data_IF_328222820519
#
_entry.id   IF_328222820519
#
_cell.length_a   1.000
_cell.length_b   1.000
_cell.length_c   1.000
_cell.angle_alpha   90.00
_cell.angle_beta   90.00
_cell.angle_gamma   90.00
#
_symmetry.space_group_name_H-M   'P 1'
#
loop_
_entity.id
_entity.type
_entity.pdbx_description
1 polymer ?
#
# COMPACT_ATOMS: atom_id res chain seq x y z
N UNK A 1 -26.12 10.71 12.34
CA UNK A 1 -25.06 10.97 11.64
C UNK A 1 -24.07 10.16 11.76
N UNK A 2 -23.21 9.89 10.40
CA UNK A 2 -22.29 9.00 11.06
C UNK A 2 -21.19 9.31 12.15
N UNK A 3 -19.83 8.94 12.48
CA UNK A 3 -18.36 9.55 12.70
C UNK A 3 -17.50 9.15 12.46
N UNK A 4 -16.98 9.69 11.10
CA UNK A 4 -16.04 9.35 11.03
C UNK A 4 -14.62 8.96 11.51
N UNK A 5 -13.84 8.34 12.05
CA UNK A 5 -12.70 9.24 13.18
C UNK A 5 -11.23 8.50 12.20
N UNK A 6 -11.40 7.77 11.23
CA UNK A 6 -10.33 7.55 10.41
C UNK A 6 -10.61 6.90 9.17
N UNK A 7 -9.88 7.03 8.21
CA UNK A 7 -9.89 6.56 6.78
C UNK A 7 -7.93 5.77 6.81
N UNK A 8 -8.26 4.77 5.88
CA UNK A 8 -7.01 4.28 5.59
C UNK A 8 -6.73 3.39 4.42
N UNK A 9 -5.82 3.73 3.89
CA UNK A 9 -5.15 3.50 2.34
C UNK A 9 -4.44 2.10 2.44
N UNK A 10 -4.68 1.24 1.75
CA UNK A 10 -3.49 0.06 1.97
C UNK A 10 -3.99 -1.34 0.97
N UNK A 11 -3.29 -1.97 0.66
CA UNK A 11 -3.14 -3.39 -0.36
C UNK A 11 -3.45 -4.43 1.52
N UNK A 12 -4.87 -4.30 1.63
CA UNK A 12 -4.93 -5.53 2.31
C UNK A 12 -4.96 -6.79 2.42
N UNK A 13 -5.29 -7.12 1.10
CA UNK A 13 -5.62 -9.01 0.42
C UNK A 13 -4.02 -9.23 0.16
N UNK A 14 -2.98 -8.29 -0.59
CA UNK A 14 -1.97 -8.36 -1.26
C UNK A 14 -1.90 -8.85 -2.39
N UNK A 15 -3.12 -8.42 -3.16
CA UNK A 15 -3.11 -8.59 -5.04
C UNK A 15 -2.48 -7.33 -5.74
N UNK A 16 -2.44 -6.17 -4.70
CA UNK A 16 -1.39 -5.62 -4.96
C UNK A 16 -1.72 -3.89 -5.77
N UNK A 17 -3.34 -3.71 -5.83
CA UNK A 17 -4.41 -2.51 -5.67
C UNK A 17 -3.74 -1.78 -4.48
N UNK A 18 -5.03 -0.83 -4.33
CA UNK A 18 -5.13 -0.48 -2.62
C UNK A 18 -6.45 -0.04 -2.74
N UNK A 19 -6.96 -0.73 -1.25
CA UNK A 19 -8.27 -0.65 -0.30
C UNK A 19 -8.52 0.43 0.31
N UNK A 20 -9.50 0.68 0.78
CA UNK A 20 -10.49 2.28 1.10
C UNK A 20 -10.64 1.58 2.46
N UNK A 21 -9.86 1.51 3.76
CA UNK A 21 -11.15 1.03 5.23
C UNK A 21 -11.10 2.73 5.63
N UNK A 22 -12.07 2.44 5.75
CA UNK A 22 -13.35 3.36 6.93
C UNK A 22 -13.80 3.37 8.05
N UNK A 23 -12.88 4.09 8.88
CA UNK A 23 -13.81 3.99 10.26
C UNK A 23 -15.30 4.78 11.02
N UNK A 24 -16.26 4.22 10.22
CA UNK A 24 -17.35 5.15 10.12
C UNK A 24 -18.72 4.99 11.61
N UNK A 25 -17.97 4.11 12.52
CA UNK A 25 -19.34 3.71 13.52
C UNK A 25 -18.53 2.94 14.62
N UNK A 26 -19.49 2.00 14.93
CA UNK A 26 -18.76 0.73 15.48
C UNK A 26 -18.89 0.33 17.05
N UNK A 27 -18.15 1.87 17.69
CA UNK A 27 -17.36 2.53 18.59
C UNK A 27 -18.31 1.19 19.74
N UNK A 28 -19.65 1.65 20.21
CA UNK A 28 -20.72 1.14 21.23
C UNK A 28 -21.48 0.32 20.29
N UNK A 29 -21.75 -1.12 21.09
CA UNK A 29 -22.87 -1.54 20.87
C UNK A 29 -24.20 -0.77 21.03
N UNK A 30 -24.75 -0.68 19.89
CA UNK A 30 -26.28 0.06 19.72
C UNK A 30 -25.69 1.45 18.41
N UNK A 31 -24.47 1.93 18.30
CA UNK A 31 -24.00 2.43 17.05
C UNK A 31 -24.39 2.24 15.47
N UNK A 32 -25.58 2.95 14.77
CA UNK A 32 -26.16 2.64 13.78
C UNK A 32 -25.39 2.25 12.87
N UNK A 33 -24.59 2.60 12.70
CA UNK A 33 -22.98 2.61 11.65
C UNK A 33 -22.17 1.57 12.16
N UNK A 34 -21.68 0.52 10.99
CA UNK A 34 -20.15 -0.13 11.12
C UNK A 34 -19.26 0.25 10.63
N UNK A 35 -18.31 -0.07 10.63
CA UNK A 35 -17.35 -0.17 9.79
C UNK A 35 -17.15 -0.34 8.07
N UNK A 36 -16.61 -0.14 7.29
CA UNK A 36 -17.09 -0.01 6.01
C UNK A 36 -15.00 -0.26 5.49
N UNK A 37 -14.99 -1.34 4.39
CA UNK A 37 -14.12 -1.44 3.55
C UNK A 37 -14.86 -1.68 2.24
N UNK A 38 -13.96 -0.85 1.42
CA UNK A 38 -14.06 -0.52 0.17
C UNK A 38 -12.89 -1.14 -0.53
N UNK A 39 -13.19 -2.97 -1.18
CA UNK A 39 -12.49 -3.34 -1.87
C UNK A 39 -12.47 -3.12 -3.42
N UNK A 40 -11.11 -3.05 -3.86
CA UNK A 40 -10.97 -2.39 -4.75
C UNK A 40 -10.74 -3.88 -5.93
N UNK A 41 -10.94 -3.52 -7.11
CA UNK A 41 -11.43 -5.09 -7.68
C UNK A 41 -10.87 -4.76 -9.34
N UNK A 42 -9.11 -4.39 -8.88
CA UNK A 42 -8.18 -4.20 -9.70
C UNK A 42 -8.38 -3.65 -10.73
N UNK A 43 -7.56 -3.16 -11.71
CA UNK A 43 -7.38 -2.47 -12.83
C UNK A 43 -6.43 -3.07 -14.17
N UNK A 44 -5.87 -4.21 -14.07
CA UNK A 44 -5.22 -5.55 -15.12
C UNK A 44 -4.05 -4.29 -15.17
N UNK A 45 -3.51 -4.08 -13.98
CA UNK A 45 -1.92 -3.37 -14.48
C UNK A 45 -0.93 -3.75 -13.83
N UNK A 46 0.32 -3.18 -14.22
CA UNK A 46 1.45 -3.72 -12.94
C UNK A 46 1.74 -2.86 -11.74
N UNK A 47 2.24 -3.44 -11.11
CA UNK A 47 2.37 -2.85 -9.47
C UNK A 47 4.03 -3.57 -9.26
N UNK A 48 4.00 -2.56 -7.78
CA UNK A 48 5.20 -3.14 -7.23
C UNK A 48 4.61 -2.09 -5.78
N UNK A 49 5.05 -3.08 -4.40
CA UNK A 49 4.82 -1.94 -2.75
C UNK A 49 6.43 -2.16 -2.53
N UNK A 50 6.69 -1.49 -2.13
CA UNK A 50 8.25 -1.45 -1.30
C UNK A 50 8.08 -1.07 0.06
N UNK A 51 8.38 -2.15 0.77
CA UNK A 51 8.84 -1.91 2.43
C UNK A 51 10.24 -1.26 2.73
N UNK A 52 10.90 -0.61 2.83
CA UNK A 52 11.92 -0.26 3.75
C UNK A 52 12.29 -0.28 4.71
N UNK A 53 13.54 -0.76 5.13
CA UNK A 53 14.12 -0.77 6.61
C UNK A 53 15.53 0.00 7.02
N UNK A 54 15.36 0.85 7.46
CA UNK A 54 16.36 1.86 7.84
C UNK A 54 17.45 1.17 8.86
N UNK A 55 18.85 1.08 9.04
CA UNK A 55 19.68 0.64 9.53
C UNK A 55 20.74 1.82 10.59
N UNK A 56 21.27 3.11 9.36
CA UNK A 56 21.44 4.04 9.96
C UNK A 56 20.82 5.23 10.59
N UNK A 57 19.54 5.06 9.02
CA UNK A 57 18.55 5.55 9.06
C UNK A 57 17.49 4.95 10.46
N UNK A 58 16.39 5.91 10.37
CA UNK A 58 15.22 5.49 11.79
C UNK A 58 14.86 3.82 11.08
N UNK A 59 14.72 3.22 11.85
CA UNK A 59 14.24 1.74 11.45
C UNK A 59 12.93 1.38 10.27
N UNK A 60 11.96 2.25 10.57
CA UNK A 60 10.39 2.93 10.12
C UNK A 60 11.16 3.05 8.86
N UNK A 61 12.47 3.63 8.49
CA UNK A 61 12.42 4.27 6.98
C UNK A 61 12.12 5.46 6.58
N UNK A 62 11.27 6.27 7.45
CA UNK A 62 10.39 7.41 7.46
C UNK A 62 11.41 8.33 6.62
N UNK A 63 11.12 9.56 5.78
CA UNK A 63 11.81 10.19 5.17
C UNK A 63 13.09 9.67 3.90
N UNK A 64 13.03 8.05 3.58
CA UNK A 64 13.39 7.54 2.68
C UNK A 64 12.74 8.27 1.10
N UNK A 65 13.31 8.10 0.61
CA UNK A 65 12.60 8.53 -1.18
C UNK A 65 13.16 7.67 -2.30
N UNK A 66 11.86 7.22 -2.42
CA UNK A 66 12.12 6.24 -3.69
C UNK A 66 11.75 6.79 -5.41
N UNK A 67 13.22 6.42 -6.37
CA UNK A 67 12.15 6.62 -7.60
C UNK A 67 12.60 5.29 -8.02
N UNK A 68 11.35 4.61 -8.36
CA UNK A 68 11.27 3.43 -9.73
C UNK A 68 11.04 3.93 -11.31
N UNK A 69 12.02 3.84 -11.65
CA UNK A 69 12.27 4.33 -13.41
C UNK A 69 11.55 2.79 -14.01
N UNK A 70 11.06 3.16 -15.20
CA UNK A 70 10.00 1.91 -15.59
C UNK A 70 10.04 2.58 -16.70
N UNK A 71 10.11 1.40 -18.32
CA UNK A 71 9.71 1.24 -19.46
C UNK A 71 8.25 0.89 -19.42
N UNK A 72 8.01 1.99 -20.45
CA UNK A 72 6.74 1.66 -20.80
C UNK A 72 6.33 2.17 -22.96
N UNK A 73 6.19 1.70 -23.35
CA UNK A 73 6.44 1.79 -24.88
C UNK A 73 7.35 1.53 -25.48
N UNK A 74 8.44 1.20 -24.99
CA UNK A 74 10.05 1.26 -24.89
C UNK A 74 10.60 3.26 -24.56
N UNK A 75 9.98 3.77 -23.64
CA UNK A 75 9.96 5.13 -23.71
C UNK A 75 10.52 4.68 -21.80
N UNK A 76 11.14 5.75 -21.67
CA UNK A 76 11.22 5.59 -19.90
C UNK A 76 10.48 6.95 -19.28
N UNK A 77 10.05 6.18 -17.92
CA UNK A 77 9.22 7.44 -17.04
C UNK A 77 10.52 7.10 -15.55
N UNK A 78 10.27 8.02 -14.69
CA UNK A 78 9.94 7.82 -13.01
C UNK A 78 8.89 8.22 -12.32
N UNK A 79 8.69 7.42 -11.31
CA UNK A 79 7.59 7.37 -10.58
C UNK A 79 8.28 7.50 -9.24
N UNK A 80 7.73 8.67 -8.08
CA UNK A 80 8.32 8.84 -6.95
C UNK A 80 7.24 8.46 -6.16
N UNK A 81 8.06 8.23 -4.23
CA UNK A 81 7.35 7.92 -3.49
C UNK A 81 8.01 8.54 -2.23
N UNK A 82 7.66 8.86 -1.19
CA UNK A 82 8.39 9.51 0.03
C UNK A 82 7.52 8.40 1.42
N UNK A 83 8.49 7.91 1.98
CA UNK A 83 7.94 7.46 2.89
C UNK A 83 7.57 8.45 4.36
N UNK A 84 6.33 8.46 4.52
CA UNK A 84 6.27 9.66 5.47
C UNK A 84 5.71 9.05 6.90
N UNK A 85 4.83 9.51 7.54
CA UNK A 85 5.31 8.85 8.95
C UNK A 85 3.27 8.43 9.32
N UNK A 86 3.46 7.48 8.00
CA UNK A 86 1.66 7.29 8.35
C UNK A 86 0.68 8.01 8.31
N UNK A 87 1.02 9.17 8.16
CA UNK A 87 -0.10 10.43 8.86
C UNK A 87 -1.29 10.69 8.03
N UNK A 88 -2.73 10.04 8.69
CA UNK A 88 -3.62 10.51 8.27
C UNK A 88 -4.53 10.17 9.76
N UNK A 89 -5.91 10.93 9.57
CA UNK A 89 -6.66 10.32 10.59
C UNK A 89 -7.03 9.12 10.49
N UNK A 90 -6.44 7.66 10.95
CA UNK A 90 -6.71 6.36 10.45
C UNK A 90 -5.21 5.76 10.43
N UNK A 91 -3.87 6.51 10.33
CA UNK A 91 -2.96 5.71 10.46
C UNK A 91 -2.36 5.16 9.54
N UNK A 92 -2.03 5.34 7.63
CA UNK A 92 -1.84 4.43 7.04
C UNK A 92 -0.14 3.56 6.77
N UNK A 93 0.01 2.45 6.40
CA UNK A 93 1.07 1.70 6.45
C UNK A 93 1.85 2.58 5.93
N UNK A 94 3.58 2.17 5.96
CA UNK A 94 4.57 2.96 6.10
C UNK A 94 5.51 2.06 4.65
N UNK A 95 4.54 1.00 4.23
CA UNK A 95 4.62 0.19 2.61
C UNK A 95 4.10 0.77 1.22
N UNK A 96 5.00 1.45 1.24
CA UNK A 96 5.41 2.11 -0.42
C UNK A 96 4.55 1.66 -1.29
N UNK A 97 3.32 2.37 -2.64
CA UNK A 97 2.39 1.59 -3.27
C UNK A 97 2.30 2.20 -4.22
N UNK A 98 3.06 1.74 -5.64
CA UNK A 98 3.42 1.80 -7.07
C UNK A 98 2.68 1.40 -7.92
N UNK A 99 1.73 1.98 -8.27
CA UNK A 99 1.34 1.29 -9.42
C UNK A 99 2.36 1.67 -11.00
N UNK A 100 2.51 0.65 -11.73
CA UNK A 100 3.35 0.72 -12.85
C UNK A 100 3.11 1.05 -14.49
N UNK A 101 1.60 1.44 -14.45
CA UNK A 101 0.69 1.19 -15.76
C UNK A 101 0.25 0.62 -16.94
N UNK A 102 0.87 0.05 -17.85
CA UNK A 102 1.31 -0.68 -18.68
C UNK A 102 2.73 -1.01 -19.22
N UNK A 103 3.70 -0.37 -18.00
CA UNK A 103 5.21 -0.85 -18.10
C UNK A 103 5.15 -2.09 -18.24
N UNK A 104 6.38 -2.60 -19.18
CA UNK A 104 6.96 -3.53 -19.74
C UNK A 104 7.75 -4.02 -18.12
N UNK A 105 8.38 -3.12 -17.70
CA UNK A 105 8.97 -3.81 -16.87
C UNK A 105 9.49 -2.79 -15.82
N UNK A 106 10.28 -2.48 -14.79
CA UNK A 106 11.17 -1.32 -14.08
C UNK A 106 12.29 -2.00 -14.96
N UNK A 107 13.27 -0.50 -14.93
CA UNK A 107 14.34 -0.82 -15.26
C UNK A 107 15.36 -0.19 -14.13
N UNK A 108 15.05 0.62 -13.33
CA UNK A 108 15.66 0.61 -11.87
C UNK A 108 14.58 1.05 -10.48
N UNK A 109 15.13 0.90 -9.42
CA UNK A 109 14.64 1.09 -8.21
C UNK A 109 15.94 1.87 -7.54
N UNK A 110 15.92 3.12 -7.54
CA UNK A 110 16.63 3.68 -6.68
C UNK A 110 15.99 4.24 -4.99
N UNK A 111 16.83 4.29 -4.19
CA UNK A 111 16.31 4.47 -2.97
C UNK A 111 17.68 5.65 -2.01
N UNK A 112 16.53 6.56 -1.76
CA UNK A 112 18.03 7.97 -1.14
C UNK A 112 17.69 7.60 0.16
N UNK A 113 18.49 7.28 1.13
CA UNK A 113 18.28 7.04 3.12
C UNK A 113 18.72 8.57 3.44
N UNK A 114 17.63 9.46 4.33
CA UNK A 114 17.79 10.42 4.72
C UNK A 114 18.78 10.51 5.63
N UNK A 115 19.57 9.28 6.38
CA UNK A 115 20.24 9.68 7.66
C UNK A 115 21.71 10.21 6.63
N UNK A 116 22.08 9.21 5.73
CA UNK A 116 23.47 9.06 5.19
C UNK A 116 23.56 9.83 4.06
N UNK A 117 22.50 10.07 3.49
CA UNK A 117 22.23 10.72 1.88
C UNK A 117 23.01 10.35 0.81
N UNK A 118 22.82 8.67 1.58
CA UNK A 118 23.25 7.87 0.10
C UNK A 118 22.18 7.26 -0.80
N UNK A 119 21.90 6.96 -2.01
CA UNK A 119 21.59 6.47 -2.92
C UNK A 119 21.65 4.92 -2.85
N UNK A 120 20.86 4.13 -2.83
CA UNK A 120 21.32 2.22 -3.05
C UNK A 120 20.18 2.25 -4.47
N UNK A 121 20.52 1.56 -5.26
CA UNK A 121 20.02 1.19 -6.51
C UNK A 121 19.92 -0.19 -6.91
N UNK A 122 18.99 -1.08 -7.26
CA UNK A 122 18.79 -2.13 -7.68
C UNK A 122 18.04 -1.89 -9.21
N UNK A 123 18.71 -2.97 -10.29
CA UNK A 123 18.59 -3.10 -11.32
C UNK A 123 17.27 -4.53 -11.69
N UNK A 124 17.74 -5.35 -10.97
CA UNK A 124 16.75 -6.59 -10.57
C UNK A 124 15.25 -6.34 -9.83
N UNK A 125 14.50 -5.35 -10.87
CA UNK A 125 13.19 -5.38 -9.56
C UNK A 125 11.93 -6.09 -10.34
N UNK A 126 11.27 -7.37 -9.73
CA UNK A 126 10.41 -7.74 -10.19
C UNK A 126 9.09 -6.63 -9.89
N UNK A 127 8.09 -6.80 -11.10
CA UNK A 127 7.02 -6.40 -11.40
C UNK A 127 5.48 -7.50 -10.32
N UNK A 128 4.81 -6.94 -10.01
CA UNK A 128 3.45 -7.54 -9.15
C UNK A 128 3.93 -7.89 -8.02
N UNK A 129 5.28 -7.46 -7.30
CA UNK A 129 5.86 -8.04 -5.92
C UNK A 129 5.75 -7.40 -4.61
N UNK A 130 5.56 -7.97 -3.76
CA UNK A 130 5.78 -6.55 -2.53
C UNK A 130 7.83 -7.34 -2.40
N UNK A 131 8.25 -6.17 -1.99
CA UNK A 131 9.98 -6.22 -1.92
C UNK A 131 9.82 -5.31 -0.65
N UNK A 132 11.30 -6.26 -0.08
CA UNK A 132 12.36 -5.05 1.27
C UNK A 132 13.45 -5.09 1.01
N UNK A 133 13.78 -3.71 0.89
CA UNK A 133 14.75 -2.81 1.05
C UNK A 133 15.32 -2.39 2.41
N UNK A 134 16.81 -3.17 2.42
CA UNK A 134 17.32 -2.94 3.85
C UNK A 134 18.63 -1.63 3.67
N UNK A 135 18.48 -0.71 4.65
CA UNK A 135 19.60 0.16 4.30
C UNK A 135 20.79 -0.75 4.08
N UNK A 136 21.86 0.02 3.70
CA UNK A 136 23.17 -0.73 2.70
C UNK A 136 23.78 -1.98 2.83
N UNK A 137 22.22 -3.26 2.31
CA UNK A 137 22.41 -4.32 1.78
C UNK A 137 22.35 -4.23 0.26
N UNK A 138 22.68 -5.09 -0.50
CA UNK A 138 23.27 -4.95 -2.07
C UNK A 138 22.25 -5.44 -2.89
N UNK A 139 21.45 -6.74 -1.71
CA UNK A 139 19.99 -7.33 -2.28
C UNK A 139 18.79 -6.47 -1.76
N UNK A 140 17.60 -6.71 -2.59
CA UNK A 140 16.26 -6.38 -2.00
C UNK A 140 16.12 -8.22 -1.61
N UNK A 141 15.15 -8.13 -0.24
CA UNK A 141 14.20 -9.56 -0.38
C UNK A 141 12.73 -9.37 -0.96
N UNK A 142 11.88 -10.58 -1.77
CA UNK A 142 10.88 -10.63 -2.07
C UNK A 142 10.26 -11.14 -0.87
N UNK A 143 9.35 -10.07 -0.79
CA UNK A 143 8.38 -10.81 0.55
C UNK A 143 6.97 -11.52 -0.15
N UNK A 144 7.14 -12.93 0.30
CA UNK A 144 5.90 -14.20 -0.18
C UNK A 144 4.78 -13.63 0.69
N UNK A 145 4.16 -13.12 0.76
CA UNK A 145 2.94 -12.84 1.54
C UNK A 145 1.59 -13.34 0.31
N UNK A 146 1.00 -13.96 1.00
CA UNK A 146 -0.06 -14.79 0.43
C UNK A 146 -0.81 -13.99 -0.38
N UNK A 147 -1.62 -13.73 -1.80
CA UNK A 147 -2.99 -13.24 -1.53
C UNK A 147 -3.48 -14.04 -1.24
N UNK A 148 -5.29 -13.31 -0.70
CA UNK A 148 -6.46 -13.84 -0.42
C UNK A 148 -7.66 -12.91 -1.14
N UNK A 149 -8.34 -13.13 -0.79
CA UNK A 149 -10.01 -12.31 -1.54
C UNK A 149 -10.59 -12.21 -0.06
N UNK A 150 -11.58 -11.16 0.04
CA UNK A 150 -12.77 -11.06 1.16
C UNK A 150 -13.78 -12.00 1.21
N UNK A 151 -14.01 -12.41 2.09
CA UNK A 151 -15.50 -13.15 2.69
C UNK A 151 -16.50 -12.40 2.38
N UNK A 152 -17.27 -12.25 1.32
CA UNK A 152 -18.56 -11.41 0.64
C UNK A 152 -19.84 -12.05 1.56
N UNK A 153 -19.63 -12.01 2.88
CA UNK A 153 -20.89 -12.21 3.28
C UNK A 153 -22.10 -11.06 3.32
N UNK A 154 -22.86 -10.93 2.58
CA UNK A 154 -24.08 -10.45 2.43
C UNK A 154 -24.89 -10.60 3.68
N UNK A 155 -24.90 -9.91 4.78
CA UNK A 155 -26.12 -9.66 5.46
C UNK A 155 -27.31 -9.62 5.11
N UNK A 156 -28.23 -10.98 5.29
CA UNK A 156 -29.56 -10.60 5.65
C UNK A 156 -30.43 -9.32 5.86
N UNK A 157 -30.82 -8.60 4.65
CA UNK A 157 -31.62 -7.29 5.25
C UNK A 157 -32.64 -8.05 6.26
N UNK A 158 -32.48 -7.36 7.47
CA UNK A 158 -33.44 -7.65 8.56
C UNK A 158 -34.93 -7.04 7.94
N UNK A 159 -36.25 -7.62 7.85
CA UNK A 159 -37.46 -7.28 7.21
C UNK A 159 -38.07 -6.32 8.26
N UNK A 160 -37.85 -4.96 7.53
CA UNK A 160 -38.85 -4.36 9.02
C UNK A 160 -40.19 -4.79 9.45
N UNK A 161 -40.47 -4.73 10.32
CA UNK A 161 -41.68 -5.53 10.74
C UNK A 161 -42.60 -4.33 10.62
N UNK A 162 -43.72 -4.60 9.66
CA UNK A 162 -44.40 -3.41 9.35
C UNK A 162 -45.54 -3.75 11.21
N UNK A 163 -45.62 -2.93 12.38
CA UNK A 163 -46.30 -2.92 13.11
C UNK A 163 -47.72 -1.78 12.53
N UNK A 164 -48.58 -2.47 12.17
CA UNK A 164 -50.14 -2.12 12.34
C UNK A 164 -50.33 -1.38 14.02
#
# INVERSE_FOLDING_TARGET
LQKGHGVVFADLDHDGDVDIFEQMGGAYRGDGFADVLYENPGFGHGWLAVEVVGVESNRSGIGTQLRVDVVEGGQRRSLYRWVGSGGSFGGNPLRQYVGLGSAERVAQLVVFWPKSGREQVFAEVPVNAIIRVTEGREQLDILALPAFKFAVEHPKRAEHHLHK
#
